data_IF_209780521871
#
_entry.id   IF_209780521871
#
_cell.length_a   1.000
_cell.length_b   1.000
_cell.length_c   1.000
_cell.angle_alpha   90.00
_cell.angle_beta   90.00
_cell.angle_gamma   90.00
#
_symmetry.space_group_name_H-M   'P 1'
#
loop_
_entity.id
_entity.type
_entity.pdbx_description
1 polymer ?
#
# COMPACT_ATOMS: atom_id res chain seq x y z
N UNK A 1 13.70 -3.31 16.64
CA UNK A 1 13.39 -3.26 15.26
C UNK A 1 13.72 -2.06 14.31
N UNK A 2 14.00 -1.61 13.36
CA UNK A 2 13.93 -0.35 12.64
C UNK A 2 12.96 -0.72 11.21
N UNK A 3 12.45 -0.36 11.50
CA UNK A 3 11.30 0.31 10.51
C UNK A 3 11.26 1.33 9.48
N UNK A 4 11.31 1.20 8.26
CA UNK A 4 11.59 2.31 7.54
C UNK A 4 10.60 2.53 6.76
N UNK A 5 9.73 3.67 6.33
CA UNK A 5 8.75 3.97 5.25
C UNK A 5 9.15 3.93 3.87
N UNK A 6 9.09 3.39 2.67
CA UNK A 6 9.47 3.50 1.59
C UNK A 6 8.18 4.43 0.75
N UNK A 7 8.22 5.25 -0.08
CA UNK A 7 7.42 5.68 -0.84
C UNK A 7 7.91 5.62 -2.07
N UNK A 8 7.87 4.76 -2.94
CA UNK A 8 8.03 4.55 -4.35
C UNK A 8 7.13 5.66 -5.36
N UNK A 9 7.88 6.08 -6.28
CA UNK A 9 7.27 6.75 -7.13
C UNK A 9 8.09 7.28 -8.35
N UNK A 10 7.07 7.68 -9.45
CA UNK A 10 7.59 7.38 -10.77
C UNK A 10 7.10 8.72 -11.66
N UNK A 11 8.17 9.29 -12.91
CA UNK A 11 7.24 9.99 -13.24
C UNK A 11 6.29 9.40 -14.75
N UNK A 12 6.92 8.75 -14.94
CA UNK A 12 6.53 7.61 -16.16
C UNK A 12 4.94 7.23 -16.01
N UNK A 13 3.78 8.07 -15.50
CA UNK A 13 2.69 7.41 -15.31
C UNK A 13 1.67 7.50 -16.49
N UNK A 14 1.12 6.30 -17.02
CA UNK A 14 0.23 6.30 -18.11
C UNK A 14 -1.16 7.24 -18.19
N UNK A 15 -1.45 7.26 -16.92
CA UNK A 15 -2.96 7.92 -16.78
C UNK A 15 -2.42 9.91 -16.08
N UNK A 16 -2.06 9.39 -15.52
CA UNK A 16 -1.12 10.81 -15.04
C UNK A 16 0.61 11.35 -15.16
N UNK A 17 1.01 11.62 -16.15
CA UNK A 17 2.11 11.65 -16.09
C UNK A 17 2.63 12.90 -14.99
N UNK A 18 3.85 12.92 -14.30
CA UNK A 18 4.14 13.77 -13.70
C UNK A 18 3.77 13.81 -12.00
N UNK A 19 2.36 12.72 -11.88
CA UNK A 19 1.69 12.69 -10.61
C UNK A 19 2.13 12.98 -9.64
N UNK A 20 3.54 12.75 -9.04
CA UNK A 20 4.30 12.76 -7.66
C UNK A 20 4.56 14.31 -7.56
N UNK A 21 4.95 14.96 -8.73
CA UNK A 21 4.90 16.37 -8.80
C UNK A 21 4.14 17.74 -8.92
N UNK A 22 2.51 17.04 -8.98
CA UNK A 22 1.41 17.71 -9.48
C UNK A 22 1.09 18.53 -7.71
N UNK A 23 0.74 19.90 -7.84
CA UNK A 23 0.37 21.04 -6.58
C UNK A 23 -1.12 20.60 -6.11
N UNK A 24 -0.65 20.18 -4.56
CA UNK A 24 -1.72 20.05 -4.18
C UNK A 24 -2.43 21.32 -3.05
N UNK A 25 -2.66 22.33 -3.13
CA UNK A 25 -2.38 23.11 -1.91
C UNK A 25 -1.29 24.21 -1.78
N UNK A 26 -0.40 24.51 -2.58
CA UNK A 26 0.81 24.76 -2.32
C UNK A 26 1.43 23.80 -1.51
N UNK A 27 1.70 22.21 -1.78
CA UNK A 27 2.67 20.96 -2.27
C UNK A 27 2.65 20.15 -2.76
N UNK A 28 3.51 19.71 -3.42
CA UNK A 28 3.35 18.55 -4.29
C UNK A 28 2.56 17.25 -3.45
N UNK A 29 1.99 16.45 -4.50
CA UNK A 29 1.74 15.35 -3.71
C UNK A 29 2.70 14.47 -3.11
N UNK A 30 4.48 14.48 -3.54
CA UNK A 30 5.28 13.75 -2.82
C UNK A 30 5.59 14.35 -1.74
N UNK A 31 5.47 15.46 -1.66
CA UNK A 31 5.60 16.24 -0.48
C UNK A 31 4.60 15.60 0.90
N UNK A 32 3.26 15.58 0.36
CA UNK A 32 2.14 15.86 1.42
C UNK A 32 2.70 13.69 2.03
N UNK A 33 2.96 12.99 1.16
CA UNK A 33 2.63 11.36 1.58
C UNK A 33 3.78 11.72 2.33
N UNK A 34 5.30 12.48 2.09
CA UNK A 34 6.21 12.15 2.80
C UNK A 34 6.48 12.73 3.86
N UNK A 35 5.73 14.25 4.31
CA UNK A 35 5.64 14.62 5.53
C UNK A 35 4.44 14.00 6.59
N UNK A 36 3.42 13.26 5.98
CA UNK A 36 2.15 12.64 6.70
C UNK A 36 3.41 11.28 7.12
N UNK A 37 3.81 10.36 6.47
CA UNK A 37 4.41 9.34 6.83
C UNK A 37 5.59 9.84 8.02
N UNK A 38 6.48 10.92 7.88
CA UNK A 38 6.90 11.35 8.62
C UNK A 38 6.92 11.68 10.36
N UNK A 39 5.42 11.57 10.29
CA UNK A 39 4.38 11.83 11.24
C UNK A 39 4.20 10.57 11.84
N UNK A 40 4.49 9.35 11.67
CA UNK A 40 4.47 7.88 12.02
C UNK A 40 5.04 7.88 13.23
N UNK A 41 4.71 7.27 14.39
CA UNK A 41 5.93 7.07 15.73
C UNK A 41 6.65 5.76 15.34
N UNK A 42 6.58 4.82 14.55
CA UNK A 42 6.94 3.78 14.54
C UNK A 42 7.54 3.65 13.48
N UNK A 43 8.03 4.60 12.24
CA UNK A 43 8.81 4.30 11.31
C UNK A 43 10.59 4.97 12.15
N UNK A 44 11.25 4.38 12.27
CA UNK A 44 12.65 5.30 12.05
C UNK A 44 13.37 6.40 11.36
N UNK A 45 13.04 5.69 9.64
CA UNK A 45 13.08 6.97 8.61
C UNK A 45 12.23 6.36 7.80
N UNK A 46 12.29 7.70 6.55
CA UNK A 46 11.22 7.96 5.46
C UNK A 46 11.97 8.20 4.11
N UNK A 47 12.01 7.59 2.79
CA UNK A 47 12.76 8.32 1.79
C UNK A 47 11.87 7.79 0.63
N UNK A 48 11.89 8.42 -0.02
CA UNK A 48 11.59 8.18 -1.41
C UNK A 48 12.51 7.60 -2.56
N UNK A 49 11.65 6.68 -3.46
CA UNK A 49 12.11 6.30 -3.97
C UNK A 49 12.00 6.14 -5.32
N UNK A 50 13.26 6.53 -6.57
CA UNK A 50 12.37 7.66 -7.35
C UNK A 50 13.59 6.83 -8.57
N UNK A 51 13.22 6.97 -10.32
CA UNK A 51 13.80 6.66 -11.13
C UNK A 51 13.98 8.17 -11.70
N UNK A 52 13.44 9.11 -11.51
CA UNK A 52 13.67 10.69 -12.25
C UNK A 52 14.31 11.52 -11.60
N UNK A 53 15.11 12.37 -11.80
CA UNK A 53 15.95 13.00 -11.21
C UNK A 53 15.05 14.80 -11.04
N UNK A 54 13.73 14.35 -11.92
CA UNK A 54 13.38 15.97 -11.05
C UNK A 54 12.59 15.75 -9.80
N UNK A 55 12.04 14.13 -9.80
CA UNK A 55 11.53 13.81 -8.11
C UNK A 55 12.70 14.20 -7.22
N UNK A 56 13.48 13.32 -7.82
CA UNK A 56 15.21 13.67 -7.15
C UNK A 56 15.24 14.90 -6.15
N UNK A 57 15.65 15.80 -7.37
CA UNK A 57 15.61 17.39 -7.25
C UNK A 57 14.35 17.67 -6.00
N UNK A 58 13.03 17.26 -6.63
CA UNK A 58 12.18 17.93 -5.83
C UNK A 58 12.25 17.29 -4.45
N UNK A 59 12.00 16.31 -4.00
CA UNK A 59 12.67 15.25 -2.45
C UNK A 59 13.72 16.11 -1.82
N UNK A 60 14.83 16.60 -2.69
CA UNK A 60 16.11 17.52 -1.58
C UNK A 60 15.27 18.84 -1.52
N UNK A 61 14.79 18.95 -2.64
CA UNK A 61 14.76 21.05 -1.79
C UNK A 61 14.16 20.87 -1.00
N UNK A 62 12.63 20.47 -0.40
CA UNK A 62 11.80 20.19 0.61
C UNK A 62 12.40 19.56 1.77
N UNK A 63 14.11 18.93 2.17
CA UNK A 63 14.44 18.20 2.64
C UNK A 63 14.24 17.32 3.51
N UNK A 64 13.42 16.07 2.00
CA UNK A 64 13.48 15.09 2.30
C UNK A 64 14.52 13.80 1.54
N UNK A 65 14.67 12.86 2.64
CA UNK A 65 15.61 11.23 2.41
C UNK A 65 14.84 11.15 0.70
N UNK A 66 15.58 10.93 -0.27
CA UNK A 66 15.83 10.24 -1.70
C UNK A 66 16.87 9.18 -1.80
N UNK A 67 16.42 7.75 -2.09
CA UNK A 67 17.53 7.09 -3.01
C UNK A 67 16.46 7.08 -4.79
N UNK A 68 17.90 6.78 -5.49
CA UNK A 68 17.60 6.96 -6.70
C UNK A 68 17.24 5.22 -7.60
N UNK A 69 16.50 4.74 -7.79
CA UNK A 69 16.24 3.41 -8.59
C UNK A 69 16.01 3.15 -9.50
N UNK A 70 16.33 2.40 -10.44
CA UNK A 70 15.96 1.70 -11.96
C UNK A 70 14.98 1.83 -12.50
N UNK A 71 14.62 2.08 -13.43
CA UNK A 71 13.36 2.34 -14.38
C UNK A 71 12.94 1.26 -14.90
N UNK A 72 13.29 0.24 -14.43
CA UNK A 72 12.99 -1.38 -15.54
C UNK A 72 12.31 -1.73 -14.30
N UNK A 73 11.58 -1.41 -13.04
CA UNK A 73 10.66 -2.07 -11.80
C UNK A 73 9.57 -1.75 -12.53
N UNK A 74 8.80 -3.01 -12.69
CA UNK A 74 7.46 -3.04 -12.95
C UNK A 74 6.48 -2.64 -11.63
N UNK A 75 7.18 -2.90 -10.56
CA UNK A 75 5.88 -2.74 -9.25
C UNK A 75 6.62 -1.88 -8.58
N UNK A 76 5.89 -1.52 -7.05
CA UNK A 76 6.49 -0.36 -6.03
C UNK A 76 7.29 -1.48 -5.36
N UNK A 77 6.23 -2.79 -5.36
CA UNK A 77 7.56 -3.64 -4.37
C UNK A 77 8.61 -4.12 -4.73
N UNK A 78 9.56 -4.50 -6.11
CA UNK A 78 10.44 -4.64 -6.48
C UNK A 78 11.53 -3.05 -6.36
N UNK A 79 10.78 -1.43 -6.65
CA UNK A 79 11.56 -0.34 -6.25
C UNK A 79 11.72 -0.24 -4.79
N UNK A 80 11.04 -0.65 -3.78
CA UNK A 80 10.67 -0.88 -2.54
C UNK A 80 12.32 -1.97 -1.94
N UNK A 81 12.24 -2.53 -2.61
CA UNK A 81 13.56 -3.46 -2.48
C UNK A 81 15.02 -3.25 -2.91
N UNK A 82 15.09 -2.50 -4.24
CA UNK A 82 16.13 -1.51 -5.04
C UNK A 82 16.43 -1.01 -3.31
N UNK A 83 15.53 0.24 -3.23
CA UNK A 83 15.71 1.09 -2.34
C UNK A 83 16.41 0.93 -1.38
N UNK A 84 15.61 -0.16 -0.38
CA UNK A 84 16.34 -0.83 0.72
C UNK A 84 17.72 -1.06 0.84
N UNK A 85 17.92 -1.57 -0.38
CA UNK A 85 19.43 -2.27 -0.44
C UNK A 85 20.48 -0.95 -0.86
N UNK A 86 19.83 0.04 -1.45
CA UNK A 86 20.98 1.40 -1.50
C UNK A 86 20.76 2.46 -0.42
N UNK A 87 19.98 2.26 0.40
CA UNK A 87 19.78 3.17 1.86
C UNK A 87 20.84 2.60 2.77
N UNK A 88 21.36 3.72 3.02
CA UNK A 88 22.92 3.39 3.74
C UNK A 88 22.63 3.05 5.45
N UNK A 89 21.21 2.64 5.69
CA UNK A 89 20.42 2.31 7.13
C UNK A 89 20.26 0.75 6.60
N UNK A 90 20.49 -0.36 7.73
CA UNK A 90 19.92 -1.95 7.78
C UNK A 90 18.55 -1.29 8.47
N UNK A 91 17.43 -2.16 7.62
CA UNK A 91 15.96 -2.29 8.16
C UNK A 91 15.22 -3.84 8.24
N UNK A 92 14.64 -3.62 9.60
CA UNK A 92 14.17 -5.12 9.64
C UNK A 92 12.48 -5.35 9.08
N UNK A 93 12.04 -3.93 8.90
CA UNK A 93 10.88 -4.29 8.13
C UNK A 93 10.65 -2.74 7.06
N UNK A 94 10.16 -3.56 5.86
CA UNK A 94 10.28 -2.18 5.21
C UNK A 94 8.22 -1.91 5.08
N UNK A 95 8.22 -0.77 4.70
CA UNK A 95 6.04 -0.12 4.84
C UNK A 95 6.80 0.37 3.63
N UNK A 96 5.84 -0.08 2.32
CA UNK A 96 5.37 0.45 1.19
C UNK A 96 4.24 1.47 1.15
N UNK A 97 4.72 2.76 1.36
CA UNK A 97 3.73 3.75 2.03
C UNK A 97 3.26 3.82 -0.09
N UNK A 98 2.40 4.52 -0.25
CA UNK A 98 1.84 4.44 -1.58
C UNK A 98 1.73 6.53 -2.00
N UNK A 99 2.59 6.35 -3.11
CA UNK A 99 2.79 7.94 -3.59
C UNK A 99 1.88 8.73 -3.81
N UNK A 100 0.61 8.07 -4.05
CA UNK A 100 -0.55 8.94 -4.82
C UNK A 100 -1.66 9.14 -3.53
N UNK A 101 -1.22 9.10 -1.90
CA UNK A 101 -2.25 8.98 -1.48
C UNK A 101 -1.79 10.01 -0.29
N UNK A 102 -1.87 11.45 -0.63
CA UNK A 102 -1.43 12.49 -0.51
C UNK A 102 -1.80 12.82 1.35
N UNK A 103 -3.11 12.33 1.70
CA UNK A 103 -3.73 12.35 3.18
C UNK A 103 -3.49 10.83 3.80
N UNK A 104 -2.30 10.20 3.54
CA UNK A 104 -2.60 9.73 4.14
C UNK A 104 -2.32 9.41 5.81
N UNK A 105 -3.16 8.56 6.82
CA UNK A 105 -2.53 8.83 8.06
C UNK A 105 -1.57 8.23 8.64
N UNK A 106 -0.76 9.33 9.60
CA UNK A 106 -0.03 8.50 9.91
C UNK A 106 -0.38 7.04 10.91
N UNK A 107 -1.47 6.83 11.62
CA UNK A 107 -1.89 5.78 12.32
C UNK A 107 -2.35 4.37 11.73
N UNK A 108 -2.37 5.13 9.86
CA UNK A 108 -2.49 3.44 9.58
C UNK A 108 -0.74 3.05 9.51
N UNK A 109 0.15 3.92 9.24
CA UNK A 109 1.36 3.35 9.13
C UNK A 109 1.82 2.87 10.78
N UNK A 110 1.30 3.21 11.75
CA UNK A 110 1.98 2.77 12.94
C UNK A 110 1.28 1.58 13.15
N UNK A 111 -0.49 1.29 12.68
CA UNK A 111 -0.94 0.31 12.51
C UNK A 111 -0.59 -1.01 11.91
N UNK A 112 -0.23 -0.98 10.69
CA UNK A 112 0.47 -1.81 10.29
C UNK A 112 1.81 -2.66 10.59
N UNK A 113 2.88 -1.03 11.16
CA UNK A 113 4.11 -1.50 11.66
C UNK A 113 3.66 -2.57 13.32
N UNK A 114 2.59 -2.14 14.06
CA UNK A 114 2.55 -3.07 14.96
C UNK A 114 2.04 -4.63 14.19
N UNK A 115 2.15 -5.26 13.38
CA UNK A 115 1.49 -6.70 13.37
C UNK A 115 3.18 -7.07 13.28
N UNK A 116 4.54 -6.38 13.41
CA UNK A 116 5.72 -6.97 13.35
C UNK A 116 6.02 -6.62 14.54
N UNK A 117 5.41 -6.69 15.31
CA UNK A 117 5.92 -6.79 17.58
C UNK A 117 5.86 -8.50 17.67
N UNK A 118 5.32 -9.21 16.67
CA UNK A 118 5.18 -10.88 16.95
C UNK A 118 6.43 -10.76 15.81
N UNK A 119 7.30 -12.41 16.38
CA UNK A 119 8.21 -12.31 15.50
C UNK A 119 8.45 -13.38 14.32
N UNK A 120 6.68 -13.81 14.15
CA UNK A 120 6.21 -14.61 13.08
C UNK A 120 5.80 -14.14 12.08
N UNK A 121 6.03 -12.73 11.77
CA UNK A 121 5.43 -11.65 10.69
C UNK A 121 6.28 -11.40 9.61
N UNK A 122 5.55 -12.10 8.44
CA UNK A 122 6.60 -11.82 7.37
C UNK A 122 6.05 -10.82 6.46
N UNK A 123 4.77 -10.98 6.22
CA UNK A 123 4.03 -9.73 5.45
C UNK A 123 2.37 -9.26 6.09
N UNK A 124 2.32 -7.75 5.83
CA UNK A 124 1.13 -7.40 6.62
C UNK A 124 0.44 -6.16 5.51
N UNK A 125 -0.41 -5.98 5.72
CA UNK A 125 -1.94 -5.14 5.27
C UNK A 125 -2.32 -4.64 5.80
N UNK A 126 -3.50 -3.82 5.89
CA UNK A 126 -4.84 -3.15 6.23
C UNK A 126 -5.76 -3.43 5.47
N UNK A 127 -6.70 -4.20 6.26
CA UNK A 127 -8.24 -3.85 5.90
C UNK A 127 -9.01 -3.08 6.80
N UNK A 128 -10.35 -2.45 5.73
CA UNK A 128 -11.43 -2.14 6.23
C UNK A 128 -12.73 -2.90 6.31
N UNK A 129 -13.43 -2.36 7.73
CA UNK A 129 -15.15 -2.94 7.36
C UNK A 129 -15.70 -2.52 6.04
N UNK A 130 -16.20 -3.16 4.88
CA UNK A 130 -17.11 -3.01 3.77
C UNK A 130 -18.73 -2.15 4.74
N UNK A 131 -19.44 -1.14 4.85
CA UNK A 131 -20.87 -0.94 5.18
C UNK A 131 -21.56 -0.50 3.80
N UNK A 132 -21.20 -0.53 3.00
CA UNK A 132 -21.87 -0.21 1.74
C UNK A 132 -21.60 -1.16 1.02
N UNK A 133 -23.50 -1.01 -0.09
CA UNK A 133 -23.40 -2.65 -1.18
C UNK A 133 -22.48 -2.10 -2.15
N UNK A 134 -22.48 -0.21 -2.24
CA UNK A 134 -21.96 -0.09 -3.40
C UNK A 134 -20.16 -0.54 -3.69
N UNK A 135 -19.37 -0.35 -2.18
CA UNK A 135 -18.37 -0.84 -1.92
C UNK A 135 -18.07 -2.31 -1.96
N UNK A 136 -18.70 -3.46 -1.33
CA UNK A 136 -19.57 -4.89 -1.62
C UNK A 136 -19.08 -5.31 -3.24
N UNK A 137 -20.07 -4.89 -3.74
CA UNK A 137 -19.89 -5.16 -5.46
C UNK A 137 -18.93 -4.31 -6.39
N UNK A 138 -18.37 -3.21 -5.66
CA UNK A 138 -17.51 -2.16 -6.64
C UNK A 138 -16.27 -3.15 -6.95
N UNK A 139 -15.89 -4.05 -8.26
CA UNK A 139 -14.82 -4.59 -8.55
C UNK A 139 -13.37 -4.37 -8.56
N UNK A 140 -13.29 -2.49 -8.20
CA UNK A 140 -11.98 -1.81 -8.10
C UNK A 140 -11.53 -1.44 -6.87
N UNK A 141 -12.44 -2.08 -5.84
CA UNK A 141 -12.56 -2.41 -4.05
C UNK A 141 -12.02 -3.71 -4.21
N UNK A 142 -10.75 -4.61 -3.97
CA UNK A 142 -10.69 -5.83 -3.48
C UNK A 142 -11.25 -6.07 -1.83
N UNK A 143 -11.64 -6.87 -2.29
CA UNK A 143 -11.95 -8.35 -1.13
C UNK A 143 -11.29 -8.58 -0.16
N UNK A 144 -11.29 -9.20 0.82
CA UNK A 144 -10.03 -9.81 1.59
C UNK A 144 -10.65 -10.99 2.55
N UNK A 145 -10.67 -12.60 2.80
CA UNK A 145 -11.39 -13.33 3.21
C UNK A 145 -9.98 -13.86 4.47
N UNK A 146 -10.27 -13.06 5.38
CA UNK A 146 -9.38 -13.61 6.94
C UNK A 146 -10.02 -14.72 7.51
N UNK A 147 -8.76 -15.58 8.32
CA UNK A 147 -8.76 -16.52 8.87
C UNK A 147 -8.67 -16.11 10.72
N UNK A 148 -9.53 -17.00 11.37
CA UNK A 148 -9.10 -16.97 12.97
C UNK A 148 -7.91 -16.26 13.16
N UNK A 149 -6.67 -16.09 13.00
CA UNK A 149 -5.53 -15.52 13.07
C UNK A 149 -5.29 -14.48 12.80
N UNK A 150 -6.28 -13.68 12.15
CA UNK A 150 -6.42 -12.17 11.47
C UNK A 150 -5.02 -12.47 9.76
N UNK A 151 -5.08 -13.36 9.29
CA UNK A 151 -4.36 -13.70 8.36
C UNK A 151 -5.07 -13.73 6.89
N UNK A 152 -4.87 -13.15 5.72
CA UNK A 152 -5.18 -13.38 4.50
C UNK A 152 -5.42 -14.81 3.87
N UNK A 153 -6.66 -15.00 3.58
CA UNK A 153 -6.68 -16.46 3.03
C UNK A 153 -6.94 -15.93 1.81
N UNK A 154 -7.27 -15.42 0.99
CA UNK A 154 -7.66 -14.85 -0.15
C UNK A 154 -7.93 -13.06 -0.44
N UNK A 155 -7.80 -12.36 -1.72
CA UNK A 155 -7.90 -11.83 -2.00
C UNK A 155 -8.70 -11.60 -3.43
N UNK A 156 -10.02 -10.69 -3.64
CA UNK A 156 -10.69 -10.92 -4.73
C UNK A 156 -11.50 -9.44 -5.21
N UNK A 157 -11.38 -9.15 -6.67
CA UNK A 157 -12.50 -8.15 -7.11
C UNK A 157 -13.59 -8.34 -6.90
N UNK A 158 -14.02 -9.55 -6.74
CA UNK A 158 -15.71 -10.34 -6.52
C UNK A 158 -16.05 -10.18 -5.30
N UNK A 159 -17.28 -9.78 -4.61
CA UNK A 159 -17.72 -10.26 -3.46
C UNK A 159 -17.65 -11.39 -2.90
N UNK A 160 -16.52 -11.72 -1.75
CA UNK A 160 -16.09 -13.12 -1.34
C UNK A 160 -16.63 -12.66 0.21
N UNK A 161 -17.02 -13.73 1.28
CA UNK A 161 -17.94 -15.28 0.49
C UNK A 161 -18.91 -15.14 -0.03
N UNK A 162 -19.78 -16.18 -0.57
CA UNK A 162 -20.87 -15.87 -1.12
C UNK A 162 -21.70 -16.14 0.56
N UNK A 163 -22.93 -15.50 0.22
CA UNK A 163 -23.85 -16.23 1.30
C UNK A 163 -25.18 -16.52 0.78
N UNK A 164 -24.85 -17.91 1.50
CA UNK A 164 -25.76 -19.25 0.82
C UNK A 164 -27.29 -18.69 1.37
N UNK A 165 -28.33 -19.00 0.70
CA UNK A 165 -29.69 -18.66 1.25
C UNK A 165 -30.07 -17.62 1.37
N UNK A 166 -28.98 -16.71 1.09
CA UNK A 166 -29.40 -15.00 1.64
C UNK A 166 -29.66 -14.07 0.12
N UNK A 167 -29.79 -13.32 -0.30
CA UNK A 167 -30.24 -12.22 -1.31
C UNK A 167 -29.17 -11.11 -1.10
N UNK A 168 -28.37 -10.39 -2.21
CA UNK A 168 -27.14 -9.64 -1.90
C UNK A 168 -27.35 -8.73 -0.99
N UNK A 169 -28.94 -8.17 -1.05
CA UNK A 169 -28.96 -6.91 -0.51
C UNK A 169 -29.57 -7.16 1.43
N UNK A 170 -28.95 -8.60 1.87
CA UNK A 170 -28.80 -8.96 2.95
C UNK A 170 -27.41 -9.75 3.58
N UNK A 171 -26.77 -9.47 2.62
CA UNK A 171 -25.30 -10.00 2.86
C UNK A 171 -24.73 -9.18 3.87
N UNK A 172 -24.47 -7.99 3.73
CA UNK A 172 -24.20 -7.17 4.91
C UNK A 172 -24.44 -7.17 6.38
N UNK A 173 -25.60 -7.74 6.52
CA UNK A 173 -26.34 -8.22 7.85
C UNK A 173 -26.29 -9.32 8.78
N UNK A 174 -25.38 -10.46 7.19
CA UNK A 174 -25.30 -11.51 7.83
C UNK A 174 -24.16 -11.91 7.57
N UNK A 175 -23.02 -11.06 7.38
CA UNK A 175 -21.31 -11.29 7.48
C UNK A 175 -20.83 -10.10 7.03
N UNK A 176 -19.46 -9.90 8.15
CA UNK A 176 -18.45 -8.54 7.92
C UNK A 176 -17.85 -9.09 7.00
N UNK A 177 -18.29 -8.13 6.04
CA UNK A 177 -17.29 -7.66 4.53
C UNK A 177 -15.85 -7.00 4.75
N UNK A 178 -14.80 -7.24 4.26
CA UNK A 178 -13.59 -6.63 4.19
C UNK A 178 -13.14 -5.91 3.13
N UNK A 179 -12.65 -4.74 2.64
CA UNK A 179 -11.97 -4.70 1.83
C UNK A 179 -10.69 -4.00 2.48
N UNK A 180 -9.68 -4.31 1.25
CA UNK A 180 -7.98 -4.25 1.10
C UNK A 180 -7.89 -2.76 1.07
N UNK A 181 -6.45 -2.14 1.98
CA UNK A 181 -6.18 -1.05 2.00
C UNK A 181 -4.71 -1.28 1.23
N UNK A 182 -4.45 -0.21 0.44
CA UNK A 182 -3.34 -0.65 0.10
C UNK A 182 -2.06 -0.43 0.37
N UNK A 183 -2.17 -0.51 1.41
CA UNK A 183 -0.28 -0.20 2.10
C UNK A 183 0.41 -1.65 2.62
N UNK A 184 1.23 -2.12 2.42
CA UNK A 184 1.99 -3.17 2.92
C UNK A 184 3.47 -2.78 3.19
N UNK A 185 3.49 -3.99 4.37
CA UNK A 185 5.09 -3.88 5.26
C UNK A 185 5.56 -5.51 4.71
N UNK A 186 6.57 -5.78 5.19
CA UNK A 186 7.55 -6.74 4.61
C UNK A 186 8.64 -6.57 5.63
N UNK A 187 9.38 -8.18 6.23
CA UNK A 187 10.05 -8.11 6.71
C UNK A 187 11.04 -8.46 5.58
N UNK A 188 12.32 -7.68 5.84
CA UNK A 188 13.36 -7.34 4.54
C UNK A 188 13.86 -8.88 4.08
N UNK A 189 13.72 -9.75 4.93
CA UNK A 189 14.75 -11.03 4.06
C UNK A 189 13.09 -11.24 3.46
N UNK A 190 12.23 -10.87 3.87
CA UNK A 190 10.88 -11.90 2.57
C UNK A 190 10.24 -10.91 1.40
N UNK A 191 10.95 -9.28 2.10
CA UNK A 191 11.00 -8.48 0.96
C UNK A 191 11.96 -8.86 -0.27
N UNK A 192 12.84 -9.64 -0.69
CA UNK A 192 13.77 -9.97 -1.10
C UNK A 192 13.49 -11.31 -1.78
N UNK A 193 13.00 -12.11 -1.08
CA UNK A 193 12.32 -13.54 -1.82
C UNK A 193 11.04 -13.24 -2.41
N UNK A 194 10.20 -12.18 -1.84
CA UNK A 194 8.83 -12.43 -3.27
C UNK A 194 8.96 -11.25 -3.88
N UNK A 195 9.97 -10.56 -3.90
CA UNK A 195 10.62 -10.08 -5.37
C UNK A 195 11.18 -10.95 -6.62
N UNK A 196 11.46 -12.05 -6.16
CA UNK A 196 12.42 -13.09 -6.90
C UNK A 196 11.26 -13.82 -7.75
N UNK A 197 9.78 -13.90 -7.30
CA UNK A 197 9.09 -14.87 -7.44
C UNK A 197 8.23 -14.22 -9.00
N UNK A 198 7.72 -15.15 -9.83
CA UNK A 198 7.53 -14.89 -11.23
C UNK A 198 5.73 -14.46 -10.59
N UNK A 199 5.08 -13.93 -11.53
CA UNK A 199 4.01 -14.02 -11.94
C UNK A 199 3.01 -14.87 -11.86
N UNK A 200 2.10 -14.88 -10.95
CA UNK A 200 1.43 -16.19 -10.47
C UNK A 200 -0.20 -16.00 -11.39
N UNK A 201 -0.89 -17.39 -11.17
CA UNK A 201 -2.13 -17.71 -11.92
C UNK A 201 -3.35 -16.67 -11.33
N UNK A 202 -3.34 -16.66 -10.00
CA UNK A 202 -4.20 -15.61 -9.60
C UNK A 202 -3.96 -14.25 -9.69
N UNK A 203 -2.75 -13.90 -9.05
CA UNK A 203 -2.46 -12.49 -10.00
C UNK A 203 -2.50 -12.40 -10.99
N UNK A 204 -2.12 -12.61 -12.39
CA UNK A 204 -2.34 -12.18 -13.88
C UNK A 204 -4.28 -12.05 -13.78
N UNK A 205 -4.82 -13.06 -13.37
CA UNK A 205 -6.40 -13.03 -13.57
C UNK A 205 -7.25 -12.36 -12.46
N UNK A 206 -6.77 -12.03 -11.81
CA UNK A 206 -7.30 -10.48 -10.52
C UNK A 206 -6.68 -9.10 -10.85
N UNK A 207 -6.18 -9.39 -11.54
CA UNK A 207 -4.38 -8.33 -11.56
C UNK A 207 -4.36 -7.74 -10.16
N UNK A 208 -3.77 -8.35 -8.62
CA UNK A 208 -3.44 -8.37 -7.72
C UNK A 208 -2.47 -8.99 -6.99
N UNK A 209 -1.34 -7.92 -7.09
CA UNK A 209 0.05 -8.62 -6.89
C UNK A 209 0.21 -9.40 -5.72
N UNK A 210 -0.32 -9.44 -4.56
CA UNK A 210 -0.39 -9.98 -3.44
C UNK A 210 -0.60 -11.66 -3.31
N UNK A 211 -1.85 -11.65 -4.39
CA UNK A 211 -2.10 -12.77 -4.71
C UNK A 211 -0.63 -14.13 -5.04
N UNK A 212 0.20 -13.56 -5.55
CA UNK A 212 1.23 -14.18 -5.80
C UNK A 212 1.99 -14.36 -4.48
N UNK A 213 2.13 -13.98 -3.73
CA UNK A 213 2.64 -14.25 -2.30
C UNK A 213 1.80 -15.35 -1.53
N UNK A 214 0.36 -15.34 -1.75
CA UNK A 214 -0.39 -16.46 -0.91
C UNK A 214 -0.26 -18.13 -2.09
N UNK A 215 -0.39 -17.77 -3.46
CA UNK A 215 0.05 -18.92 -4.35
C UNK A 215 1.50 -19.69 -3.97
N UNK A 216 2.43 -18.84 -3.41
CA UNK A 216 3.50 -19.07 -3.03
C UNK A 216 3.75 -19.53 -1.89
N UNK A 217 2.86 -19.22 -0.93
CA UNK A 217 2.50 -19.80 0.43
C UNK A 217 3.03 -18.71 1.75
N UNK A 218 3.19 -17.66 1.13
CA UNK A 218 3.43 -16.67 2.41
C UNK A 218 2.52 -16.20 3.30
N UNK A 219 2.44 -15.50 4.22
CA UNK A 219 1.34 -15.67 5.33
C UNK A 219 1.39 -13.76 5.24
N UNK A 220 0.34 -13.47 4.79
CA UNK A 220 0.07 -11.94 5.00
C UNK A 220 -0.77 -11.83 6.31
N UNK A 221 -0.27 -11.48 7.20
CA UNK A 221 -1.54 -10.51 8.33
C UNK A 221 -1.66 -9.77 8.18
N UNK A 222 -2.82 -9.16 9.35
CA UNK A 222 -3.87 -8.23 8.77
C UNK A 222 -4.55 -7.14 9.87
N UNK A 223 -4.30 -6.51 9.60
CA UNK A 223 -4.84 -5.40 10.90
C UNK A 223 -6.09 -4.74 10.23
N UNK A 224 -6.76 -4.46 11.29
CA UNK A 224 -8.44 -3.30 10.60
C UNK A 224 -7.50 -2.35 11.25
N UNK A 225 -8.16 -1.18 10.22
CA UNK A 225 -8.03 0.35 10.38
C UNK A 225 -9.64 0.78 9.91
N UNK A 226 -9.92 2.38 10.71
CA UNK A 226 -10.91 2.86 10.72
C UNK A 226 -10.61 3.95 9.56
N UNK A 227 -9.36 4.10 9.42
CA UNK A 227 -8.54 5.26 8.37
C UNK A 227 -9.50 4.65 7.01
N UNK A 228 -9.59 6.24 6.06
CA UNK A 228 -10.32 6.32 5.02
C UNK A 228 -8.98 6.77 4.25
N UNK A 229 -8.49 5.82 3.10
CA UNK A 229 -7.36 6.46 2.21
C UNK A 229 -7.55 6.80 0.99
N UNK A 230 -7.36 7.60 0.63
CA UNK A 230 -7.88 8.54 -0.91
C UNK A 230 -7.08 8.63 -1.93
N UNK A 231 -6.76 7.39 -2.69
CA UNK A 231 -5.69 7.85 -3.75
C UNK A 231 -6.19 8.46 -4.90
N UNK A 232 -5.16 9.47 -5.51
CA UNK A 232 -5.01 10.02 -6.57
C UNK A 232 -4.40 9.13 -8.00
N UNK A 233 -5.66 8.78 -8.95
CA UNK A 233 -5.06 7.68 -10.14
C UNK A 233 -5.31 8.71 -11.31
N UNK A 234 -5.96 9.89 -11.74
CA UNK A 234 -6.47 10.82 -12.63
C UNK A 234 -6.66 12.26 -12.15
N UNK A 235 -6.38 13.14 -13.14
CA UNK A 235 -6.19 14.52 -12.99
C UNK A 235 -7.56 14.65 -12.14
N UNK A 236 -8.69 13.85 -12.46
CA UNK A 236 -9.99 14.24 -11.95
C UNK A 236 -10.37 14.16 -10.07
N UNK A 237 -9.51 13.37 -10.17
CA UNK A 237 -9.60 12.63 -8.56
C UNK A 237 -8.71 13.79 -7.51
N UNK A 238 -8.34 15.47 -8.25
CA UNK A 238 -7.65 15.56 -7.55
C UNK A 238 -8.92 16.46 -6.63
N UNK A 239 -10.34 16.34 -7.50
CA UNK A 239 -11.66 17.38 -6.84
C UNK A 239 -12.29 16.07 -5.51
N UNK A 240 -11.80 14.91 -5.22
CA UNK A 240 -12.24 14.61 -4.44
C UNK A 240 -11.32 14.94 -3.19
N UNK A 241 -10.06 15.73 -3.27
CA UNK A 241 -9.32 16.13 -1.81
C UNK A 241 -10.10 17.75 -1.11
N UNK A 242 -10.79 17.90 -1.88
CA UNK A 242 -11.47 19.05 -1.44
C UNK A 242 -11.72 18.90 -0.12
N UNK A 243 -12.27 17.91 0.59
CA UNK A 243 -12.77 17.67 2.00
C UNK A 243 -11.42 17.64 3.05
N UNK A 244 -10.40 17.59 2.37
CA UNK A 244 -8.86 17.09 3.10
C UNK A 244 -8.32 18.92 3.55
N UNK A 245 -8.60 19.75 2.43
CA UNK A 245 -8.11 21.24 2.18
C UNK A 245 -8.29 21.88 3.16
#
# INVERSE_FOLDING_TARGET
>A
MKIIGIIPARYASTRFPGKPLVDIAGKSMIQRVYEQAKQSKSLWDVVVATDDTRIEQHVKNFGGKVVMTSNQHQSGTDRCYEAMKNFSGQADVIINIQGDEPFIQPGQIDEIASCFHTQDAQLATLVKKINTSEDLFNVNVPKVLLNKQKEAICFSRQAIPHIRGKKEEEWLEAYTFYKHIGIYAYNAEVLGQITALQPSSLEIAEGLEQLRWIENGYKIKVELTDYESVAIDVPDDLQKLTKFL
#
